data_IF_254732368699
#
_entry.id   IF_254732368699
#
_cell.length_a   1.000
_cell.length_b   1.000
_cell.length_c   1.000
_cell.angle_alpha   90.00
_cell.angle_beta   90.00
_cell.angle_gamma   90.00
#
_symmetry.space_group_name_H-M   'P 1'
#
loop_
_entity.id
_entity.type
_entity.pdbx_description
1 polymer ?
#
# COMPACT_ATOMS: atom_id res chain seq x y z
N UNK A 1 -9.73 -10.51 15.73
CA UNK A 1 -10.92 -11.16 15.69
C UNK A 1 -10.98 -12.79 14.93
N UNK A 2 -11.23 -12.34 13.58
CA UNK A 2 -11.29 -13.55 13.04
C UNK A 2 -9.99 -14.11 12.69
N UNK A 3 -8.69 -13.94 12.63
CA UNK A 3 -7.43 -14.92 13.17
C UNK A 3 -7.69 -15.53 13.80
N UNK A 4 -8.03 -15.08 15.22
CA UNK A 4 -8.23 -16.02 16.34
C UNK A 4 -8.98 -16.99 16.82
N UNK A 5 -10.43 -16.61 15.97
CA UNK A 5 -11.59 -17.63 16.06
C UNK A 5 -10.63 -18.74 15.11
N UNK A 6 -10.32 -18.50 14.16
CA UNK A 6 -9.67 -19.47 13.03
C UNK A 6 -8.55 -20.07 13.59
N UNK A 7 -8.67 -20.13 15.36
CA UNK A 7 -6.57 -20.43 15.35
C UNK A 7 -5.68 -20.22 14.40
N UNK A 8 -5.81 -19.12 13.56
CA UNK A 8 -4.42 -18.91 12.38
C UNK A 8 -3.31 -18.51 13.29
N UNK A 9 -1.76 -18.48 12.64
CA UNK A 9 -0.75 -18.04 13.04
C UNK A 9 -1.05 -16.43 12.87
N UNK A 10 -1.49 -15.82 13.87
CA UNK A 10 -0.98 -14.50 13.76
C UNK A 10 0.16 -14.16 13.08
N UNK A 11 1.26 -14.02 13.64
CA UNK A 11 2.48 -13.51 12.61
C UNK A 11 2.58 -13.80 11.78
N UNK A 12 2.16 -14.72 10.79
CA UNK A 12 1.92 -14.78 9.41
C UNK A 12 1.07 -14.27 8.44
N UNK A 13 -0.01 -14.34 9.43
CA UNK A 13 -1.08 -14.39 8.37
C UNK A 13 -1.65 -12.78 8.67
N UNK A 14 -1.41 -12.13 10.12
CA UNK A 14 -1.93 -11.03 10.29
C UNK A 14 -1.03 -9.67 9.48
N UNK A 15 -0.23 -9.76 9.12
CA UNK A 15 0.25 -8.79 7.88
C UNK A 15 -0.41 -9.02 6.80
N UNK A 16 -0.53 -9.75 5.92
CA UNK A 16 -1.24 -9.66 4.35
C UNK A 16 -2.90 -9.37 4.52
N UNK A 17 -3.53 -9.75 5.79
CA UNK A 17 -4.84 -8.85 5.70
C UNK A 17 -4.64 -7.49 6.30
N UNK A 18 -4.11 -6.48 6.95
CA UNK A 18 -3.66 -5.72 7.28
C UNK A 18 -2.94 -4.46 6.34
N UNK A 19 -2.11 -5.10 5.49
CA UNK A 19 -1.18 -4.20 4.79
C UNK A 19 -1.58 -4.61 3.12
N UNK A 20 -2.60 -3.31 2.82
CA UNK A 20 -2.68 -3.49 1.65
C UNK A 20 -1.83 -3.14 0.53
N UNK A 21 -2.10 -3.77 -0.70
CA UNK A 21 -0.53 -3.35 -1.62
C UNK A 21 -1.08 -2.55 -2.87
N UNK A 22 -0.80 -1.21 -1.75
CA UNK A 22 -0.92 0.56 -1.76
C UNK A 22 -0.24 1.01 -3.08
N UNK A 23 1.17 0.53 -3.18
CA UNK A 23 2.18 0.99 -3.89
C UNK A 23 1.60 0.55 -5.30
N UNK A 24 1.99 -1.00 -5.29
CA UNK A 24 2.07 -1.38 -6.74
C UNK A 24 0.82 -1.70 -7.52
N UNK A 25 -0.52 -1.81 -6.77
CA UNK A 25 -1.66 -1.86 -7.66
C UNK A 25 -2.44 -0.36 -7.47
N UNK A 26 -2.56 0.05 -5.94
CA UNK A 26 -3.42 1.13 -5.43
C UNK A 26 -3.30 2.53 -6.03
N UNK A 27 -1.93 2.81 -6.82
CA UNK A 27 -1.33 3.78 -6.94
C UNK A 27 -1.83 3.76 -8.78
N UNK A 28 -2.11 2.60 -9.23
CA UNK A 28 -1.93 2.65 -10.80
C UNK A 28 -3.22 3.01 -11.05
N UNK A 29 -4.28 2.26 -10.22
CA UNK A 29 -5.59 1.93 -10.12
C UNK A 29 -6.17 3.71 -10.07
N UNK A 30 -5.19 4.47 -8.89
CA UNK A 30 -6.05 6.01 -8.05
C UNK A 30 -5.48 6.74 -9.41
N UNK A 31 -4.67 6.44 -10.49
CA UNK A 31 -4.18 7.33 -11.20
C UNK A 31 -5.01 7.60 -12.67
N UNK A 32 -5.68 5.86 -13.05
CA UNK A 32 -6.62 5.53 -14.03
C UNK A 32 -7.74 6.05 -13.82
N UNK A 33 -8.50 6.21 -12.55
CA UNK A 33 -9.69 6.76 -11.98
C UNK A 33 -9.75 7.88 -11.47
N UNK A 34 -8.90 8.46 -11.02
CA UNK A 34 -8.99 10.11 -10.66
C UNK A 34 -7.66 11.18 -11.18
N UNK A 35 -6.74 10.54 -12.35
CA UNK A 35 -5.89 11.39 -12.82
C UNK A 35 -4.41 11.56 -11.85
N UNK A 36 -3.95 12.32 -12.33
CA UNK A 36 -2.92 13.49 -10.98
C UNK A 36 -3.19 13.49 -10.28
N UNK A 37 -4.53 13.93 -9.32
CA UNK A 37 -5.24 14.08 -8.18
C UNK A 37 -4.72 12.83 -7.46
N UNK A 38 -5.53 11.96 -8.10
CA UNK A 38 -5.77 10.27 -7.66
C UNK A 38 -4.30 9.85 -7.01
N UNK A 39 -3.25 10.14 -7.91
CA UNK A 39 -1.43 9.95 -8.03
C UNK A 39 -1.29 10.37 -6.76
N UNK A 40 -1.54 11.38 -6.46
CA UNK A 40 -1.05 12.17 -5.50
C UNK A 40 -1.60 12.03 -3.81
N UNK A 41 -2.64 11.53 -3.96
CA UNK A 41 -3.50 11.48 -2.58
C UNK A 41 -3.02 9.85 -2.67
N UNK A 42 -3.40 8.99 -3.37
CA UNK A 42 -2.81 7.39 -3.54
C UNK A 42 -0.82 7.43 -2.61
N UNK A 43 -0.01 8.32 -3.04
CA UNK A 43 0.89 7.98 -2.80
C UNK A 43 1.15 8.58 -1.59
N UNK A 44 0.50 9.35 -0.87
CA UNK A 44 0.92 9.74 0.06
C UNK A 44 0.34 8.82 1.28
N UNK A 45 -0.94 8.15 0.99
CA UNK A 45 -1.75 6.78 1.50
C UNK A 45 -0.58 5.64 1.67
N UNK A 46 0.18 5.57 0.21
CA UNK A 46 1.05 4.52 -0.09
C UNK A 46 2.13 4.72 0.90
N UNK A 47 2.99 5.63 0.80
CA UNK A 47 3.72 6.36 1.94
C UNK A 47 3.63 5.68 3.16
N UNK A 48 2.41 5.85 3.97
CA UNK A 48 2.02 5.61 5.02
C UNK A 48 2.12 4.35 5.37
N UNK A 49 1.64 3.75 4.43
CA UNK A 49 1.30 2.23 4.57
C UNK A 49 2.65 1.47 3.94
N UNK A 50 3.43 1.98 3.47
CA UNK A 50 5.37 1.63 3.58
C UNK A 50 6.25 1.43 4.86
N UNK A 51 5.94 3.01 5.34
CA UNK A 51 6.39 3.01 6.79
C UNK A 51 5.97 2.12 7.66
N UNK A 52 4.45 1.69 7.22
CA UNK A 52 3.76 0.19 8.38
C UNK A 52 4.70 -0.87 8.20
N UNK A 53 4.48 -0.85 6.48
CA UNK A 53 5.57 -2.56 6.57
C UNK A 53 6.93 -2.43 6.72
N UNK A 54 7.76 -1.41 6.71
CA UNK A 54 9.18 -1.43 7.39
C UNK A 54 9.01 -1.73 8.80
N UNK A 55 7.94 -1.09 9.20
CA UNK A 55 8.21 -1.42 10.82
C UNK A 55 7.50 -2.53 11.50
N UNK A 56 5.70 -2.20 11.53
CA UNK A 56 5.07 -3.30 11.88
C UNK A 56 4.98 -4.50 11.47
N UNK A 57 5.23 -4.41 9.98
CA UNK A 57 5.56 -5.93 8.97
C UNK A 57 6.61 -6.75 9.52
N UNK A 58 7.05 -6.08 9.82
CA UNK A 58 8.90 -6.41 9.82
C UNK A 58 9.14 -6.97 11.59
N UNK A 59 8.64 -6.40 12.48
CA UNK A 59 8.31 -6.66 13.70
C UNK A 59 7.22 -7.70 14.13
N UNK A 60 6.20 -8.02 13.11
CA UNK A 60 5.11 -9.67 12.90
C UNK A 60 6.51 -9.94 12.33
N UNK A 61 6.80 -10.14 11.07
CA UNK A 61 7.38 -11.21 10.58
C UNK A 61 8.90 -11.98 11.87
N UNK A 62 9.26 -11.21 12.11
CA UNK A 62 10.67 -11.11 12.80
C UNK A 62 10.38 -11.50 14.46
N UNK A 63 9.68 -11.22 14.90
CA UNK A 63 9.53 -10.66 16.39
C UNK A 63 10.51 -9.80 17.43
N UNK A 64 10.97 -9.17 16.16
CA UNK A 64 12.13 -8.06 16.98
C UNK A 64 12.07 -6.87 15.97
N UNK A 65 12.64 -5.91 16.47
CA UNK A 65 12.00 -4.72 16.02
C UNK A 65 13.55 -4.02 15.50
N UNK A 66 13.88 -4.08 13.81
CA UNK A 66 14.77 -4.21 13.90
C UNK A 66 15.60 -2.40 12.98
N UNK A 67 15.56 -1.76 13.57
CA UNK A 67 15.33 -0.33 13.16
C UNK A 67 16.57 -0.01 11.87
N UNK A 68 17.35 -1.05 11.55
CA UNK A 68 18.13 -1.42 10.88
C UNK A 68 17.61 -1.53 9.29
N UNK A 69 16.41 -2.12 9.52
CA UNK A 69 15.58 -2.74 8.60
C UNK A 69 15.24 -1.21 7.70
N UNK A 70 14.30 -0.74 8.72
CA UNK A 70 13.98 1.09 8.50
C UNK A 70 14.90 1.87 7.71
N UNK A 71 16.29 1.90 8.53
CA UNK A 71 17.17 3.05 8.08
C UNK A 71 18.08 2.06 6.52
N UNK A 72 17.91 0.91 6.32
CA UNK A 72 18.30 0.57 5.25
C UNK A 72 17.54 0.64 3.95
N UNK A 73 16.02 0.93 4.18
CA UNK A 73 15.21 1.21 3.06
C UNK A 73 14.97 2.35 2.18
N UNK A 74 15.47 2.60 0.90
CA UNK A 74 15.18 3.74 0.23
C UNK A 74 13.98 4.31 0.29
N UNK A 75 12.29 3.82 0.38
CA UNK A 75 11.78 4.01 0.14
C UNK A 75 11.42 5.49 1.50
N UNK A 76 11.92 5.23 2.76
CA UNK A 76 11.88 5.54 3.72
C UNK A 76 12.45 7.44 3.64
N UNK A 77 13.70 7.31 3.06
CA UNK A 77 14.42 8.55 2.64
C UNK A 77 13.62 9.27 1.78
N UNK A 78 12.84 8.67 0.72
CA UNK A 78 12.31 9.43 -0.27
C UNK A 78 11.08 10.14 0.25
N UNK A 79 10.47 9.32 1.94
CA UNK A 79 9.66 9.83 2.10
C UNK A 79 9.65 10.91 3.25
N UNK A 80 10.63 10.71 3.73
CA UNK A 80 11.42 12.14 4.54
C UNK A 80 11.58 13.49 3.76
N UNK A 81 12.14 12.95 2.86
CA UNK A 81 12.45 14.07 2.16
C UNK A 81 11.22 14.76 1.33
N UNK A 82 10.29 13.81 0.77
CA UNK A 82 8.73 14.70 0.41
C UNK A 82 8.04 15.44 1.32
N UNK A 83 8.08 14.94 2.66
CA UNK A 83 7.58 15.55 4.03
C UNK A 83 8.01 16.79 4.41
N UNK A 84 9.56 16.56 4.57
CA UNK A 84 10.37 18.08 4.63
C UNK A 84 10.15 19.16 3.31
N UNK A 85 9.98 18.67 1.77
CA UNK A 85 9.68 19.97 0.61
C UNK A 85 8.03 20.46 1.05
N UNK A 86 7.18 19.51 1.70
CA UNK A 86 5.52 19.88 2.14
C UNK A 86 6.08 21.38 3.03
N UNK A 87 6.58 20.93 4.17
CA UNK A 87 7.06 21.21 5.61
C UNK A 87 7.24 22.50 5.19
N UNK A 88 8.27 22.90 4.78
CA UNK A 88 8.57 23.87 4.48
C UNK A 88 8.05 24.56 3.15
N UNK A 89 7.03 24.43 2.80
CA UNK A 89 6.29 24.98 1.12
C UNK A 89 7.82 24.93 0.41
N UNK A 90 8.77 24.21 0.03
CA UNK A 90 9.74 24.03 -0.66
C UNK A 90 9.61 23.80 -2.01
N UNK A 91 9.48 24.94 -3.41
CA UNK A 91 9.31 24.61 -4.46
C UNK A 91 10.32 23.47 -5.18
N UNK A 92 9.32 22.54 -6.03
CA UNK A 92 10.31 21.26 -6.25
C UNK A 92 11.29 21.75 -7.67
N UNK A 93 12.32 22.13 -8.02
CA UNK A 93 12.84 22.15 -9.09
C UNK A 93 12.45 21.61 -10.92
N UNK A 94 11.84 22.02 -11.61
CA UNK A 94 11.29 21.95 -12.87
C UNK A 94 11.29 20.39 -13.47
N UNK A 95 12.96 20.33 -13.27
CA UNK A 95 13.79 19.24 -13.50
C UNK A 95 13.57 18.01 -13.11
N UNK A 96 13.51 18.29 -11.59
CA UNK A 96 13.46 16.93 -11.08
C UNK A 96 12.13 16.90 -10.83
N UNK A 97 10.56 17.47 -10.89
CA UNK A 97 9.47 17.38 -11.05
C UNK A 97 9.30 16.49 -12.69
N UNK A 98 9.63 16.99 -13.33
CA UNK A 98 9.38 16.18 -14.32
C UNK A 98 10.19 14.64 -15.08
N UNK A 99 11.44 14.84 -14.00
CA UNK A 99 11.98 13.44 -14.65
C UNK A 99 11.48 12.38 -13.38
N UNK A 100 10.97 12.78 -11.61
CA UNK A 100 10.68 12.09 -11.68
C UNK A 100 9.29 11.96 -11.73
N UNK A 101 8.33 12.47 -12.78
CA UNK A 101 6.88 12.37 -13.02
C UNK A 101 7.11 11.35 -14.31
N UNK A 102 8.17 11.42 -15.12
CA UNK A 102 8.61 10.66 -16.47
C UNK A 102 9.10 8.69 -15.60
N UNK A 103 9.83 8.92 -14.72
CA UNK A 103 9.45 7.64 -14.03
C UNK A 103 9.00 6.71 -13.43
N UNK A 104 8.25 8.04 -13.10
CA UNK A 104 6.88 7.47 -12.01
C UNK A 104 5.80 6.30 -13.33
N UNK A 105 5.62 7.02 -14.25
CA UNK A 105 4.72 6.22 -15.27
C UNK A 105 5.54 5.18 -16.22
N UNK A 106 6.63 5.21 -16.17
CA UNK A 106 7.84 3.91 -16.63
C UNK A 106 7.51 2.96 -15.15
N UNK A 107 7.75 3.19 -13.70
CA UNK A 107 7.60 2.71 -12.74
C UNK A 107 6.34 1.60 -12.91
N UNK A 108 5.51 2.24 -13.19
CA UNK A 108 3.53 1.81 -13.23
C UNK A 108 3.90 0.75 -13.89
N UNK A 109 4.09 1.38 -15.25
CA UNK A 109 4.12 0.18 -16.46
C UNK A 109 5.07 -1.25 -15.71
N UNK A 110 6.31 -0.85 -15.10
CA UNK A 110 6.87 -2.49 -15.38
C UNK A 110 6.77 -2.80 -13.80
N UNK A 111 5.99 -2.16 -12.60
CA UNK A 111 5.71 -2.97 -11.66
C UNK A 111 3.78 -3.98 -12.39
N UNK A 112 3.32 -3.36 -12.71
CA UNK A 112 2.32 -4.00 -13.18
C UNK A 112 2.48 -5.29 -14.18
N UNK A 113 3.46 -5.35 -15.53
CA UNK A 113 4.19 -6.05 -15.98
C UNK A 113 4.69 -7.18 -15.10
N UNK A 114 5.28 -6.94 -14.21
CA UNK A 114 5.87 -7.65 -13.20
C UNK A 114 4.98 -8.77 -12.05
N UNK A 115 3.69 -7.45 -11.54
CA UNK A 115 2.71 -8.80 -10.95
C UNK A 115 2.12 -9.22 -12.22
N UNK A 116 1.87 -9.07 -13.14
CA UNK A 116 1.27 -9.82 -13.87
C UNK A 116 1.64 -11.18 -14.24
N UNK A 117 3.27 -11.29 -14.28
CA UNK A 117 4.66 -12.09 -14.85
C UNK A 117 4.28 -12.95 -12.93
N UNK A 118 4.33 -12.59 -11.80
CA UNK A 118 4.22 -13.15 -10.48
C UNK A 118 2.97 -13.91 -10.60
N UNK A 119 1.99 -13.57 -11.36
CA UNK A 119 0.59 -14.13 -11.32
C UNK A 119 0.59 -15.35 -12.13
N UNK A 120 1.30 -15.56 -13.08
CA UNK A 120 1.60 -16.98 -13.99
C UNK A 120 2.36 -17.92 -13.06
N UNK A 121 2.88 -17.24 -12.53
CA UNK A 121 3.86 -18.46 -11.73
C UNK A 121 3.37 -18.87 -10.23
N UNK A 122 2.65 -18.69 -9.43
CA UNK A 122 1.53 -18.89 -8.36
C UNK A 122 0.86 -20.09 -8.60
N UNK A 123 1.51 -20.96 -7.84
CA UNK A 123 0.47 -22.36 -7.28
C UNK A 123 -0.75 -22.26 -6.15
N UNK A 124 -1.85 -21.65 -6.35
CA UNK A 124 -2.87 -21.40 -5.60
C UNK A 124 -3.05 -22.55 -4.53
N UNK A 125 -2.92 -22.21 -3.38
CA UNK A 125 -3.59 -23.56 -2.88
C UNK A 125 -5.06 -22.73 -1.98
N UNK A 126 -6.27 -23.05 -3.00
CA UNK A 126 -7.45 -22.45 -2.75
C UNK A 126 -8.04 -21.90 -1.70
N UNK A 127 -7.84 -23.19 -0.40
CA UNK A 127 -8.49 -23.54 0.62
C UNK A 127 -8.17 -22.73 1.54
N UNK A 128 -7.17 -22.21 1.78
CA UNK A 128 -6.09 -21.73 2.85
C UNK A 128 -5.75 -19.69 2.46
N UNK A 129 -5.80 -19.64 1.04
CA UNK A 129 -5.62 -18.13 0.53
C UNK A 129 -7.03 -17.29 0.30
N UNK A 130 -8.40 -17.91 -0.39
CA UNK A 130 -9.58 -17.55 -0.51
C UNK A 130 -9.82 -17.14 1.07
N UNK A 131 -9.47 -17.38 2.00
CA UNK A 131 -10.77 -16.81 3.35
C UNK A 131 -9.48 -15.29 3.73
N UNK A 132 -8.74 -15.75 3.38
CA UNK A 132 -7.80 -14.65 3.85
C UNK A 132 -8.14 -13.05 2.50
N UNK A 133 -7.99 -13.75 1.34
CA UNK A 133 -8.09 -12.95 0.04
C UNK A 133 -9.60 -12.10 0.15
N UNK A 134 -10.83 -12.83 0.83
CA UNK A 134 -11.94 -12.30 1.05
C UNK A 134 -12.06 -11.47 2.14
N UNK A 135 -11.60 -11.93 2.93
CA UNK A 135 -11.54 -11.03 4.09
C UNK A 135 -10.57 -9.71 4.10
N UNK A 136 -9.90 -9.68 3.28
CA UNK A 136 -9.09 -8.46 2.78
C UNK A 136 -9.79 -7.65 2.25
N UNK A 137 -10.18 -8.05 0.84
CA UNK A 137 -11.10 -7.46 0.27
C UNK A 137 -12.10 -6.93 0.50
N UNK A 138 -12.95 -7.84 1.12
CA UNK A 138 -14.31 -7.22 1.91
C UNK A 138 -14.06 -6.45 3.35
N UNK A 139 -13.26 -6.64 4.24
CA UNK A 139 -13.12 -6.02 5.20
C UNK A 139 -12.86 -4.54 5.17
N UNK A 140 -11.72 -4.60 4.06
CA UNK A 140 -10.75 -3.25 3.60
C UNK A 140 -11.59 -1.94 3.43
N UNK A 141 -12.62 -1.94 2.07
CA UNK A 141 -13.60 -1.37 2.06
C UNK A 141 -14.80 -1.28 2.98
N UNK A 142 -15.66 -2.04 3.89
CA UNK A 142 -16.15 -1.94 5.00
C UNK A 142 -15.88 -0.91 6.12
N UNK A 143 -14.90 -1.37 6.43
CA UNK A 143 -14.24 -0.46 7.43
C UNK A 143 -13.50 0.93 6.96
N UNK A 144 -13.68 0.89 5.61
CA UNK A 144 -13.41 2.61 5.18
C UNK A 144 -14.64 2.99 4.81
N UNK A 145 -15.79 2.58 4.43
CA UNK A 145 -16.72 3.25 4.38
C UNK A 145 -17.44 3.50 5.58
N UNK A 146 -17.15 2.93 7.15
CA UNK A 146 -17.43 3.74 8.06
C UNK A 146 -16.28 4.61 8.72
N UNK A 147 -15.50 4.57 7.87
CA UNK A 147 -14.54 5.77 8.51
C UNK A 147 -14.54 7.00 7.72
N UNK A 148 -15.32 6.60 6.61
CA UNK A 148 -15.48 8.00 5.88
C UNK A 148 -16.92 8.47 6.02
N UNK A 149 -18.00 7.83 6.12
CA UNK A 149 -18.78 8.61 6.79
C UNK A 149 -18.80 9.17 8.21
N UNK A 150 -17.98 8.46 8.85
CA UNK A 150 -17.88 8.82 10.51
C UNK A 150 -17.11 10.59 10.52
N UNK A 151 -15.82 10.49 9.28
CA UNK A 151 -15.38 12.31 8.62
C UNK A 151 -15.99 12.45 8.32
N UNK A 152 -16.91 12.21 7.73
CA UNK A 152 -17.79 13.20 6.37
C UNK A 152 -16.71 13.16 4.94
N UNK A 153 -16.18 12.34 4.70
CA UNK A 153 -15.13 12.20 3.85
C UNK A 153 -15.91 12.47 2.67
N UNK A 154 -15.33 13.04 1.68
CA UNK A 154 -16.02 13.48 0.10
C UNK A 154 -15.42 13.80 -0.94
N UNK A 155 -15.80 13.36 -2.09
CA UNK A 155 -15.28 13.94 -3.02
C UNK A 155 -14.18 12.69 -3.65
N UNK A 156 -13.00 13.17 -4.38
CA UNK A 156 -12.20 11.88 -4.95
C UNK A 156 -11.33 11.66 -4.02
N UNK A 157 -10.87 12.55 -2.70
CA UNK A 157 -10.17 11.41 -1.71
C UNK A 157 -10.82 10.49 -1.09
N UNK A 158 -12.20 10.41 -1.15
CA UNK A 158 -12.55 9.68 -0.43
C UNK A 158 -12.78 7.78 -0.77
N UNK A 159 -13.23 8.46 -2.19
CA UNK A 159 -12.75 7.79 -3.57
C UNK A 159 -11.39 6.67 -3.64
N UNK A 160 -10.59 7.59 -3.72
CA UNK A 160 -9.29 7.05 -3.78
C UNK A 160 -8.63 5.96 -2.51
N UNK A 161 -9.26 6.87 -1.05
CA UNK A 161 -9.54 5.91 0.23
C UNK A 161 -9.74 4.03 0.24
N UNK A 162 -11.38 4.63 -0.20
CA UNK A 162 -12.18 3.31 -0.73
C UNK A 162 -11.53 1.99 -1.81
N UNK A 163 -10.75 3.01 -2.85
CA UNK A 163 -9.79 2.31 -3.75
C UNK A 163 -8.64 1.09 -2.99
N UNK A 164 -7.81 2.39 -2.22
CA UNK A 164 -6.80 1.64 -1.40
C UNK A 164 -6.97 0.99 -0.29
N UNK A 165 -8.36 0.92 -0.11
CA UNK A 165 -8.50 -0.08 0.94
C UNK A 165 -8.97 -1.38 0.46
N UNK A 166 -9.30 -1.41 -0.52
CA UNK A 166 -9.58 -2.58 -1.73
C UNK A 166 -8.45 -3.58 -2.30
N UNK A 167 -7.15 -2.91 -1.88
CA UNK A 167 -6.18 -3.30 -2.64
C UNK A 167 -5.79 -5.01 -2.16
N UNK A 168 -5.96 -5.65 -2.44
CA UNK A 168 -5.13 -7.62 -1.90
C UNK A 168 -4.23 -7.11 -1.31
N UNK A 169 -3.51 -8.06 -0.81
CA UNK A 169 -2.48 -8.54 0.32
C UNK A 169 -1.15 -7.52 -0.67
N UNK A 170 -0.26 -6.98 0.05
CA UNK A 170 0.76 -6.72 -0.50
C UNK A 170 1.89 -8.08 -1.17
N UNK A 171 2.69 -7.52 -2.02
CA UNK A 171 3.68 -8.70 -2.33
C UNK A 171 4.80 -8.62 -1.22
N UNK A 172 5.45 -7.49 -0.42
CA UNK A 172 6.20 -7.70 0.37
C UNK A 172 5.65 -8.64 1.26
N UNK A 173 4.67 -8.47 1.93
CA UNK A 173 3.88 -9.75 2.78
C UNK A 173 4.77 -11.05 2.80
N UNK A 174 5.21 -11.51 1.92
CA UNK A 174 5.25 -12.76 1.51
C UNK A 174 6.86 -12.37 1.21
N UNK A 175 7.85 -11.62 1.34
CA UNK A 175 8.77 -11.80 1.14
C UNK A 175 10.01 -11.63 2.56
#
# INVERSE_FOLDING_TARGET
>A
ILLFILKRDLSMELPPMILPNTGNMGIPICLFAYGTQGLGVASAIASVIILFHFTLGVFLAKKDFSFDVVFKSPPVYAIIISVLFLYFNLEVPVFLENTTFLLTYATIFLVLMSLGIALTRFKFSLKDSILLALGRVILGPVICIIIINKFDLSGFAAGVLLIQSAMPSAVLNYL
#
